data_IF_192126239070
#
_entry.id   IF_192126239070
#
_cell.length_a   1.000
_cell.length_b   1.000
_cell.length_c   1.000
_cell.angle_alpha   90.00
_cell.angle_beta   90.00
_cell.angle_gamma   90.00
#
_symmetry.space_group_name_H-M   'P 1'
#
loop_
_entity.id
_entity.type
_entity.pdbx_description
1 polymer ?
#
# COMPACT_ATOMS: atom_id res chain seq x y z
N UNK A 1 -16.21 10.60 5.38
CA UNK A 1 -16.87 10.53 4.75
C UNK A 1 -17.67 9.41 4.28
N UNK A 2 -19.42 9.71 3.66
CA UNK A 2 -20.36 8.97 3.47
C UNK A 2 -20.28 9.11 2.05
N UNK A 3 -20.53 7.51 1.01
CA UNK A 3 -20.16 7.92 -0.57
C UNK A 3 -21.13 7.87 -0.80
N UNK A 4 -21.94 7.50 -0.29
CA UNK A 4 -23.44 7.67 -0.59
C UNK A 4 -24.40 8.67 -1.44
N UNK A 5 -23.59 9.72 -1.43
CA UNK A 5 -24.11 10.63 -2.15
C UNK A 5 -23.63 11.17 -3.58
N UNK A 6 -22.14 10.62 -3.89
CA UNK A 6 -21.18 11.18 -5.51
C UNK A 6 -22.22 9.73 -6.45
N UNK A 7 -23.21 9.88 -6.67
CA UNK A 7 -23.37 8.54 -8.22
C UNK A 7 -22.12 8.77 -9.25
N UNK A 8 -21.75 7.39 -9.28
CA UNK A 8 -20.51 7.63 -10.29
C UNK A 8 -21.46 8.26 -11.39
N UNK A 9 -21.13 9.54 -12.17
CA UNK A 9 -22.02 9.57 -13.87
C UNK A 9 -21.83 8.53 -14.56
N UNK A 10 -22.78 8.74 -15.36
CA UNK A 10 -22.61 7.37 -16.64
C UNK A 10 -21.42 7.72 -17.21
N UNK A 11 -21.21 8.32 -17.41
CA UNK A 11 -19.83 9.14 -18.47
C UNK A 11 -18.62 8.13 -17.76
N UNK A 12 -18.36 8.53 -16.09
CA UNK A 12 -17.52 7.99 -15.59
C UNK A 12 -17.14 6.45 -15.32
N UNK A 13 -18.27 5.67 -15.54
CA UNK A 13 -18.72 4.39 -15.35
C UNK A 13 -18.33 4.09 -16.38
N UNK A 14 -18.46 3.89 -17.75
CA UNK A 14 -18.08 3.73 -19.27
C UNK A 14 -16.59 4.46 -19.67
N UNK A 15 -16.18 5.25 -18.69
CA UNK A 15 -14.42 5.23 -18.72
C UNK A 15 -13.55 3.85 -17.71
N UNK A 16 -14.40 3.95 -16.92
CA UNK A 16 -13.86 2.97 -16.26
C UNK A 16 -13.82 1.55 -16.43
N UNK A 17 -14.78 1.23 -17.20
CA UNK A 17 -14.52 0.38 -18.30
C UNK A 17 -13.92 0.46 -19.11
N UNK A 18 -14.20 1.05 -19.88
CA UNK A 18 -13.35 1.28 -21.28
C UNK A 18 -11.59 0.90 -20.42
N UNK A 19 -11.03 1.61 -19.66
CA UNK A 19 -9.84 1.63 -18.89
C UNK A 19 -9.33 -0.03 -18.62
N UNK A 20 -10.36 -1.03 -17.87
CA UNK A 20 -10.17 -2.24 -17.69
C UNK A 20 -10.20 -2.85 -18.62
N UNK A 21 -11.07 -2.67 -19.97
CA UNK A 21 -11.12 -3.49 -20.81
C UNK A 21 -9.56 -3.33 -21.93
N UNK A 22 -9.24 -1.81 -21.88
CA UNK A 22 -7.87 -1.88 -22.49
C UNK A 22 -6.93 -2.27 -21.86
N UNK A 23 -6.74 -2.46 -20.28
CA UNK A 23 -5.34 -2.77 -19.59
C UNK A 23 -5.49 -3.97 -19.48
N UNK A 24 -6.70 -5.12 -19.89
CA UNK A 24 -6.54 -6.67 -19.60
C UNK A 24 -5.13 -7.36 -20.05
N UNK A 25 -5.23 -6.96 -21.67
CA UNK A 25 -3.94 -7.64 -22.26
C UNK A 25 -2.47 -7.04 -21.46
N UNK A 26 -2.16 -5.77 -21.71
CA UNK A 26 -1.21 -4.98 -21.19
C UNK A 26 -0.93 -5.72 -19.71
N UNK A 27 -1.76 -6.15 -18.67
CA UNK A 27 -1.67 -6.77 -17.68
C UNK A 27 -1.29 -7.83 -17.64
N UNK A 28 -1.97 -9.06 -18.23
CA UNK A 28 -1.89 -10.30 -18.76
C UNK A 28 -0.25 -10.67 -19.07
N UNK A 29 -0.06 -9.71 -20.37
CA UNK A 29 1.32 -9.45 -20.95
C UNK A 29 2.62 -9.26 -19.61
N UNK A 30 2.74 -8.28 -19.22
CA UNK A 30 3.69 -8.19 -17.99
C UNK A 30 3.57 -9.15 -16.85
N UNK A 31 2.63 -9.74 -16.45
CA UNK A 31 2.70 -10.72 -15.94
C UNK A 31 3.53 -12.02 -16.43
N UNK A 32 2.82 -12.28 -17.26
CA UNK A 32 3.46 -13.88 -18.11
C UNK A 32 4.84 -13.25 -18.53
N UNK A 33 5.54 -12.67 -18.24
CA UNK A 33 6.76 -11.87 -18.83
C UNK A 33 7.86 -11.89 -17.30
N UNK A 34 7.02 -11.49 -16.46
CA UNK A 34 7.84 -11.55 -14.89
C UNK A 34 7.84 -12.86 -14.14
N UNK A 35 9.13 -13.56 -14.98
CA UNK A 35 9.09 -14.54 -14.08
C UNK A 35 10.13 -14.62 -12.94
N UNK A 36 10.97 -13.01 -12.74
CA UNK A 36 12.18 -13.33 -12.22
C UNK A 36 11.85 -12.85 -10.59
N UNK A 37 12.69 -13.17 -9.94
CA UNK A 37 13.21 -12.13 -8.51
C UNK A 37 11.76 -13.08 -7.49
N UNK A 38 11.00 -12.17 -6.81
CA UNK A 38 9.97 -12.95 -5.98
C UNK A 38 9.04 -14.11 -6.65
N UNK A 39 9.03 -13.73 -8.07
CA UNK A 39 7.61 -13.88 -8.81
C UNK A 39 8.47 -16.07 -8.80
N UNK A 40 9.47 -16.06 -8.84
CA UNK A 40 9.68 -17.52 -8.50
C UNK A 40 9.31 -18.30 -7.64
N UNK A 41 9.62 -17.98 -6.26
CA UNK A 41 8.81 -18.37 -5.54
C UNK A 41 7.02 -18.58 -5.29
N UNK A 42 6.33 -17.05 -5.61
CA UNK A 42 5.26 -17.20 -5.79
C UNK A 42 4.53 -18.07 -6.79
N UNK A 43 5.29 -18.65 -8.03
CA UNK A 43 5.23 -19.80 -8.96
C UNK A 43 4.74 -20.97 -8.53
N UNK A 44 6.01 -21.49 -7.17
CA UNK A 44 6.10 -22.36 -6.54
C UNK A 44 4.61 -22.57 -6.08
N UNK A 45 4.19 -21.75 -5.08
CA UNK A 45 3.73 -21.46 -4.00
C UNK A 45 2.52 -22.02 -4.13
N UNK A 46 2.23 -21.45 -5.63
CA UNK A 46 0.36 -21.19 -6.24
C UNK A 46 0.23 -22.71 -6.42
N UNK A 47 1.46 -23.50 -7.28
CA UNK A 47 2.13 -24.88 -8.02
C UNK A 47 1.32 -25.49 -6.50
N UNK A 48 2.39 -25.31 -5.53
CA UNK A 48 2.08 -26.36 -4.40
C UNK A 48 0.33 -26.43 -4.15
N UNK A 49 0.04 -24.69 -3.67
CA UNK A 49 -1.43 -24.83 -3.13
C UNK A 49 -2.20 -26.01 -4.22
N UNK A 50 -2.41 -26.20 -5.19
CA UNK A 50 -3.39 -27.20 -6.08
C UNK A 50 -3.52 -28.54 -5.04
N UNK A 51 -2.32 -29.06 -4.36
CA UNK A 51 -2.37 -30.58 -3.58
C UNK A 51 -3.22 -30.32 -2.70
N UNK A 52 -2.88 -28.73 -2.22
CA UNK A 52 -3.02 -29.01 -0.16
C UNK A 52 -4.88 -28.95 -0.10
N UNK A 53 -5.10 -30.18 0.50
CA UNK A 53 -6.49 -29.98 1.22
C UNK A 53 -6.99 -29.53 2.66
N UNK A 54 -6.18 -29.28 3.12
CA UNK A 54 -6.47 -28.94 4.53
C UNK A 54 -5.60 -27.22 4.74
N UNK A 55 -6.70 -27.00 5.93
CA UNK A 55 -5.81 -25.05 6.13
C UNK A 55 -4.40 -25.48 6.90
N UNK A 56 -4.11 -25.89 7.87
CA UNK A 56 -2.92 -26.29 8.52
C UNK A 56 -1.69 -26.11 7.53
N UNK A 57 -1.74 -27.37 6.37
CA UNK A 57 -0.62 -27.62 5.46
C UNK A 57 -0.67 -26.09 4.65
N UNK A 58 -1.62 -25.68 4.47
CA UNK A 58 -1.96 -24.55 3.80
C UNK A 58 -0.93 -23.24 3.64
N UNK A 59 -0.83 -23.08 5.34
CA UNK A 59 0.04 -22.16 6.33
C UNK A 59 1.16 -22.41 6.04
N UNK A 60 1.57 -23.55 6.57
CA UNK A 60 2.88 -24.39 6.09
C UNK A 60 3.89 -24.50 5.15
N UNK A 61 3.01 -24.60 3.45
CA UNK A 61 3.31 -24.61 2.46
C UNK A 61 3.77 -22.70 2.26
N UNK A 62 2.57 -21.84 3.01
CA UNK A 62 3.12 -20.39 2.27
C UNK A 62 3.82 -20.37 3.27
N UNK A 63 4.28 -20.68 4.49
CA UNK A 63 5.45 -20.60 5.36
C UNK A 63 6.72 -20.50 4.84
N UNK A 64 6.94 -21.75 4.13
CA UNK A 64 8.26 -22.43 3.77
C UNK A 64 8.72 -22.10 2.36
N UNK A 65 7.99 -21.58 1.50
CA UNK A 65 7.68 -21.40 0.34
C UNK A 65 8.47 -19.41 0.11
N UNK A 66 6.97 -18.56 0.74
CA UNK A 66 7.47 -17.39 0.74
C UNK A 66 7.81 -16.65 2.31
N UNK A 67 8.19 -17.67 3.63
CA UNK A 67 8.66 -16.90 4.66
C UNK A 67 7.52 -16.31 5.28
N UNK A 68 6.13 -16.66 4.73
CA UNK A 68 5.21 -15.46 4.91
C UNK A 68 4.25 -15.96 6.22
N UNK A 69 3.44 -15.07 7.70
CA UNK A 69 2.89 -15.70 8.59
C UNK A 69 1.30 -15.21 8.33
N UNK A 70 1.15 -14.25 7.20
CA UNK A 70 -0.33 -13.64 7.00
C UNK A 70 -1.12 -15.16 6.53
N UNK A 71 -2.53 -14.38 7.05
CA UNK A 71 -3.78 -15.40 7.21
C UNK A 71 -4.25 -14.97 5.65
N UNK A 72 -4.14 -13.84 5.21
CA UNK A 72 -5.74 -13.73 4.51
C UNK A 72 -5.03 -13.90 2.79
N UNK A 73 -3.60 -13.74 2.60
CA UNK A 73 -3.14 -13.83 1.46
C UNK A 73 -2.72 -14.93 0.97
N UNK A 74 -2.96 -15.95 1.98
CA UNK A 74 -2.42 -17.25 1.12
C UNK A 74 -3.94 -17.65 1.00
N UNK A 75 -4.91 -17.68 1.36
CA UNK A 75 -6.65 -17.94 1.51
C UNK A 75 -6.75 -17.45 -0.17
N UNK A 76 -6.42 -16.48 -0.23
CA UNK A 76 -6.62 -16.02 -1.64
C UNK A 76 -6.29 -16.69 -2.73
N UNK A 77 -4.81 -16.57 -2.75
CA UNK A 77 -3.87 -17.36 -3.70
C UNK A 77 -4.53 -19.00 -3.49
N UNK A 78 -4.74 -19.47 -2.61
CA UNK A 78 -5.32 -21.20 -2.77
C UNK A 78 -6.34 -21.47 -3.36
N UNK A 79 -7.45 -20.05 -3.24
CA UNK A 79 -8.98 -20.57 -4.21
C UNK A 79 -8.74 -20.85 -5.50
N UNK A 80 -7.75 -19.67 -6.08
CA UNK A 80 -7.37 -19.59 -7.36
C UNK A 80 -6.53 -20.82 -7.84
N UNK A 81 -5.74 -21.26 -7.07
CA UNK A 81 -4.81 -22.44 -7.32
C UNK A 81 -5.62 -23.97 -7.03
N UNK A 82 -6.46 -23.91 -6.23
CA UNK A 82 -7.47 -24.95 -5.53
C UNK A 82 -8.64 -25.21 -6.77
N UNK A 83 -9.19 -24.15 -7.98
CA UNK A 83 -9.82 -23.72 -8.39
C UNK A 83 -9.48 -24.52 -10.22
N UNK A 84 -7.97 -24.64 -10.10
CA UNK A 84 -7.50 -24.81 -11.22
C UNK A 84 -7.26 -23.96 -12.68
N UNK A 85 -7.59 -22.29 -11.75
CA UNK A 85 -6.67 -21.39 -12.70
C UNK A 85 -6.14 -21.17 -12.75
N UNK A 86 -5.23 -20.95 -14.14
CA UNK A 86 -3.87 -20.07 -14.43
C UNK A 86 -3.11 -18.97 -13.37
N UNK A 87 -1.99 -18.86 -12.82
CA UNK A 87 -1.82 -18.18 -11.72
C UNK A 87 -1.96 -16.56 -12.37
N UNK A 88 -1.53 -16.67 -13.85
CA UNK A 88 -0.98 -15.27 -14.49
C UNK A 88 -2.43 -14.90 -14.95
N UNK A 89 -3.81 -15.43 -15.20
CA UNK A 89 -5.03 -15.26 -15.26
C UNK A 89 -5.27 -14.39 -14.10
N UNK A 90 -5.30 -15.45 -12.90
CA UNK A 90 -5.70 -15.00 -11.40
C UNK A 90 -5.06 -13.82 -11.44
N UNK A 91 -3.88 -13.79 -11.40
CA UNK A 91 -3.66 -12.46 -10.78
C UNK A 91 -3.69 -11.33 -11.75
N UNK A 92 -3.66 -11.28 -12.88
CA UNK A 92 -4.32 -10.28 -13.87
C UNK A 92 -5.95 -9.76 -13.74
N UNK A 93 -6.91 -10.82 -12.96
CA UNK A 93 -8.07 -10.43 -12.49
C UNK A 93 -8.00 -9.47 -11.01
N UNK A 94 -7.03 -10.42 -10.06
CA UNK A 94 -6.61 -9.48 -9.01
C UNK A 94 -6.35 -7.99 -9.45
N UNK A 95 -5.04 -7.76 -10.33
CA UNK A 95 -4.89 -6.83 -10.86
C UNK A 95 -6.17 -5.64 -11.08
N UNK A 96 -6.90 -6.48 -11.90
CA UNK A 96 -7.63 -5.58 -12.56
C UNK A 96 -9.26 -4.97 -11.51
N UNK A 97 -8.86 -5.66 -10.33
CA UNK A 97 -10.46 -5.81 -9.36
C UNK A 97 -9.61 -4.65 -8.57
N UNK A 98 -7.84 -4.42 -8.51
CA UNK A 98 -7.12 -3.36 -7.58
C UNK A 98 -7.61 -2.16 -8.35
N UNK A 99 -6.98 -2.47 -9.96
CA UNK A 99 -6.86 -0.93 -10.36
C UNK A 99 -8.53 -0.37 -10.62
N UNK A 100 -9.40 -1.00 -10.93
CA UNK A 100 -11.08 -0.69 -10.67
C UNK A 100 -11.10 -0.12 -9.35
N UNK A 101 -11.18 -0.60 -8.24
CA UNK A 101 -11.10 0.05 -6.98
C UNK A 101 -10.32 1.44 -6.79
N UNK A 102 -9.12 1.61 -7.37
CA UNK A 102 -8.01 2.48 -7.30
C UNK A 102 -8.53 3.54 -8.39
N UNK A 103 -8.91 2.99 -9.27
CA UNK A 103 -9.87 4.33 -10.48
C UNK A 103 -11.28 4.69 -9.85
N UNK A 104 -11.92 4.06 -9.28
CA UNK A 104 -13.14 4.30 -8.75
C UNK A 104 -12.92 5.61 -7.25
N UNK A 105 -12.50 4.85 -6.55
CA UNK A 105 -11.53 5.41 -5.21
C UNK A 105 -11.29 7.01 -5.33
N UNK A 106 -10.27 7.25 -6.72
CA UNK A 106 -9.67 8.50 -7.48
C UNK A 106 -10.71 9.84 -7.74
N UNK A 107 -11.51 8.56 -8.44
CA UNK A 107 -12.40 9.62 -9.35
C UNK A 107 -13.47 10.09 -8.23
N UNK A 108 -14.04 8.86 -7.26
CA UNK A 108 -14.94 10.13 -6.26
C UNK A 108 -14.50 10.92 -5.18
N UNK A 109 -12.84 10.68 -5.04
CA UNK A 109 -11.81 11.76 -4.35
C UNK A 109 -11.42 12.99 -5.18
N UNK A 110 -12.31 13.24 -6.29
CA UNK A 110 -12.43 14.66 -7.58
C UNK A 110 -11.12 14.89 -7.68
N UNK A 111 -10.08 13.54 -8.17
CA UNK A 111 -8.86 13.38 -9.00
C UNK A 111 -9.04 13.72 -10.33
N UNK A 112 -8.43 14.27 -10.75
CA UNK A 112 -8.54 15.07 -12.44
C UNK A 112 -7.99 13.35 -13.30
N UNK A 113 -8.38 13.71 -14.63
CA UNK A 113 -7.96 12.44 -15.36
C UNK A 113 -6.50 11.59 -15.25
N UNK A 114 -6.12 13.30 -15.85
CA UNK A 114 -4.72 13.29 -15.64
C UNK A 114 -3.70 12.69 -14.80
N UNK A 115 -4.44 12.89 -13.62
CA UNK A 115 -3.80 11.90 -12.57
C UNK A 115 -3.69 10.87 -12.12
N UNK A 116 -5.17 10.27 -12.71
CA UNK A 116 -5.32 8.91 -12.75
C UNK A 116 -4.42 8.40 -14.03
N UNK A 117 -4.28 8.71 -15.09
CA UNK A 117 -3.10 8.84 -16.23
C UNK A 117 -2.37 8.42 -15.74
N UNK A 118 -1.47 9.53 -15.07
CA UNK A 118 -0.17 9.46 -14.38
C UNK A 118 -0.08 8.47 -13.52
N UNK A 119 -1.03 7.74 -12.50
CA UNK A 119 -1.61 7.23 -11.27
C UNK A 119 -1.27 5.63 -12.17
N UNK A 120 -2.02 5.32 -13.14
CA UNK A 120 -2.01 4.09 -13.79
C UNK A 120 -0.51 3.14 -14.63
N UNK A 121 0.16 4.62 -15.22
CA UNK A 121 1.72 4.13 -15.29
C UNK A 121 3.07 4.57 -14.34
N UNK A 122 2.12 4.79 -13.14
CA UNK A 122 3.21 5.37 -12.17
C UNK A 122 4.36 3.75 -11.82
N UNK A 123 5.42 4.37 -11.27
CA UNK A 123 6.35 3.07 -11.17
C UNK A 123 5.93 2.19 -9.89
N UNK A 124 5.53 2.75 -8.74
CA UNK A 124 5.09 1.98 -7.94
C UNK A 124 3.35 0.72 -8.09
N UNK A 125 2.92 1.31 -8.58
CA UNK A 125 1.64 0.95 -9.12
C UNK A 125 1.90 -0.23 -9.76
N UNK A 126 2.62 -0.27 -10.72
CA UNK A 126 3.34 -0.94 -11.70
C UNK A 126 4.49 -2.36 -10.90
N UNK A 127 4.88 -1.91 -10.10
CA UNK A 127 5.95 -2.86 -9.15
C UNK A 127 4.28 -3.70 -8.47
N UNK A 128 3.50 -2.60 -7.84
CA UNK A 128 2.36 -3.18 -7.39
C UNK A 128 1.69 -4.71 -7.98
N UNK A 129 1.58 -4.23 -9.28
CA UNK A 129 0.65 -5.43 -10.24
C UNK A 129 1.58 -6.74 -10.55
N UNK A 130 3.07 -5.92 -10.16
CA UNK A 130 3.59 -7.35 -10.93
C UNK A 130 4.41 -8.07 -9.10
N UNK A 131 5.14 -7.58 -8.95
CA UNK A 131 5.86 -8.38 -7.72
C UNK A 131 5.57 -9.06 -6.48
N UNK A 132 4.42 -7.99 -5.91
CA UNK A 132 4.18 -8.03 -4.88
C UNK A 132 2.61 -8.44 -4.50
N UNK A 133 2.44 -9.76 -4.75
CA UNK A 133 1.05 -10.38 -5.06
C UNK A 133 0.79 -10.36 -3.26
N UNK A 134 1.04 -10.68 -2.13
CA UNK A 134 0.27 -10.00 -0.74
C UNK A 134 0.14 -8.92 -0.33
N UNK A 135 0.73 -7.35 -1.10
CA UNK A 135 0.79 -6.43 -0.78
C UNK A 135 -0.64 -5.97 -1.81
N UNK A 136 -0.88 -6.83 -2.96
CA UNK A 136 -1.74 -6.12 -3.75
C UNK A 136 -3.63 -6.74 -3.05
N UNK A 137 -3.26 -7.73 -2.50
CA UNK A 137 -4.39 -8.81 -1.78
C UNK A 137 -4.70 -7.36 -0.63
N UNK A 138 -4.12 -6.78 -0.12
CA UNK A 138 -3.86 -6.03 1.10
C UNK A 138 -4.16 -4.32 0.47
N UNK A 139 -3.90 -4.32 -0.32
CA UNK A 139 -4.56 -2.76 -1.09
C UNK A 139 -5.74 -3.28 -1.46
N UNK A 140 -6.16 -4.28 -2.11
CA UNK A 140 -7.90 -4.25 -2.82
C UNK A 140 -8.89 -4.36 -1.33
N UNK A 141 -8.70 -4.76 0.24
CA UNK A 141 -9.25 -4.88 0.89
C UNK A 141 -9.39 -3.12 1.68
N UNK A 142 -7.58 -2.48 1.41
CA UNK A 142 -7.63 -1.27 2.25
C UNK A 142 -8.54 -0.30 1.35
N UNK A 143 -8.72 0.13 -0.47
CA UNK A 143 -9.50 0.47 -0.99
C UNK A 143 -10.87 -0.09 -1.02
N UNK A 144 -11.36 -1.35 -0.70
CA UNK A 144 -12.93 -1.60 -0.05
C UNK A 144 -13.02 -0.72 0.97
N UNK A 145 -12.48 -0.67 1.84
CA UNK A 145 -12.53 -0.44 3.33
C UNK A 145 -13.59 1.67 3.19
N UNK A 146 -12.46 2.04 1.46
CA UNK A 146 -13.36 3.09 1.79
C UNK A 146 -14.73 3.14 1.33
N UNK A 147 -15.30 2.69 0.55
CA UNK A 147 -16.57 2.13 -0.01
C UNK A 147 -17.56 1.85 0.87
N UNK A 148 -17.75 1.72 2.19
CA UNK A 148 -18.69 1.16 2.88
C UNK A 148 -18.71 2.06 4.47
N UNK A 149 -19.56 1.85 5.07
CA UNK A 149 -20.20 2.33 6.82
C UNK A 149 -18.75 2.05 7.24
N UNK A 150 -19.20 2.41 8.50
CA UNK A 150 -18.05 2.42 10.06
C UNK A 150 -17.41 0.87 10.23
N UNK A 151 -18.68 0.08 10.36
CA UNK A 151 -18.60 -1.42 10.52
C UNK A 151 -17.67 -1.85 9.47
N UNK A 152 -18.27 -2.00 8.52
CA UNK A 152 -17.03 -2.64 6.82
C UNK A 152 -16.14 -1.75 6.85
N UNK A 153 -15.95 -0.54 6.96
CA UNK A 153 -14.33 0.14 7.18
C UNK A 153 -13.46 -0.26 8.12
N UNK A 154 -14.24 -1.01 9.06
CA UNK A 154 -13.34 -1.72 10.18
C UNK A 154 -12.76 -2.96 9.76
N UNK A 155 -13.56 -3.55 9.53
CA UNK A 155 -13.73 -5.18 9.06
C UNK A 155 -12.74 -5.28 7.71
N UNK A 156 -12.76 -4.61 7.04
CA UNK A 156 -11.90 -4.07 5.55
C UNK A 156 -10.47 -3.94 6.24
N UNK A 157 -10.55 -2.81 6.52
CA UNK A 157 -9.00 -2.53 7.18
C UNK A 157 -8.21 -3.87 8.00
N UNK A 158 -9.56 -4.46 9.13
CA UNK A 158 -8.87 -5.27 10.02
C UNK A 158 -8.12 -6.50 8.42
N UNK A 159 -8.77 -6.69 7.92
CA UNK A 159 -8.91 -7.88 6.52
C UNK A 159 -7.16 -7.80 6.36
N UNK A 160 -7.53 -6.17 5.58
CA UNK A 160 -6.04 -6.08 4.70
C UNK A 160 -4.72 -6.08 5.80
N UNK A 161 -4.55 -5.62 7.08
CA UNK A 161 -3.59 -6.07 7.97
C UNK A 161 -3.55 -7.10 7.77
N UNK A 162 -4.18 -8.36 8.21
CA UNK A 162 -4.33 -10.10 7.81
C UNK A 162 -3.76 -10.40 6.83
N UNK A 163 -4.10 -9.57 5.84
CA UNK A 163 -3.76 -9.93 4.03
C UNK A 163 -1.76 -9.85 3.85
N UNK A 164 -1.58 -7.97 4.51
CA UNK A 164 -0.05 -8.64 4.55
C UNK A 164 0.21 -6.97 5.97
N UNK A 165 1.08 -7.70 6.66
CA UNK A 165 1.22 -7.01 7.94
C UNK A 165 1.62 -5.73 7.77
N UNK A 166 2.28 -4.95 6.91
CA UNK A 166 3.09 -4.05 6.90
C UNK A 166 2.16 -2.95 6.40
N UNK A 167 0.56 -2.81 6.07
CA UNK A 167 -0.30 -2.57 6.20
C UNK A 167 -0.73 -1.41 7.46
N UNK A 168 -0.62 -2.28 8.54
CA UNK A 168 -0.45 -1.38 9.96
C UNK A 168 0.08 0.01 9.53
N UNK A 169 1.57 0.07 9.06
CA UNK A 169 1.97 0.97 8.29
C UNK A 169 1.29 2.13 7.58
N UNK A 170 0.53 1.66 7.27
CA UNK A 170 0.03 2.70 6.24
C UNK A 170 -1.79 3.38 6.77
N UNK A 171 -2.25 2.48 7.85
CA UNK A 171 -3.30 2.87 8.42
C UNK A 171 -3.35 3.27 9.73
N UNK A 172 -2.07 3.31 10.23
CA UNK A 172 -1.29 3.76 11.28
C UNK A 172 -0.98 5.35 10.90
N UNK A 173 -0.38 5.07 9.90
CA UNK A 173 0.42 6.75 9.07
C UNK A 173 -1.30 7.94 8.89
N UNK A 174 -2.16 6.99 8.53
CA UNK A 174 -3.32 7.96 8.21
C UNK A 174 -3.99 8.14 9.46
N UNK A 175 -3.99 7.15 10.47
CA UNK A 175 -4.77 7.34 11.73
C UNK A 175 -4.31 8.36 12.34
N UNK A 176 -2.66 8.61 12.81
CA UNK A 176 -2.12 9.78 13.15
C UNK A 176 -2.60 11.18 12.51
N UNK A 177 -2.28 10.76 10.81
CA UNK A 177 -2.36 12.21 10.54
C UNK A 177 -4.14 12.39 10.63
N UNK A 178 -5.14 11.84 10.25
CA UNK A 178 -6.63 12.68 10.86
C UNK A 178 -6.58 13.08 12.19
N UNK A 179 -5.73 12.27 13.29
CA UNK A 179 -6.30 12.41 14.93
C UNK A 179 -5.24 13.42 15.42
N UNK A 180 -3.87 14.04 14.59
CA UNK A 180 -2.74 14.51 15.40
C UNK A 180 -3.55 16.14 15.69
N UNK A 181 -4.37 16.59 15.22
CA UNK A 181 -5.35 17.65 16.31
C UNK A 181 -5.39 17.07 18.00
N UNK A 182 -6.41 16.14 17.64
CA UNK A 182 -6.86 15.81 18.70
C UNK A 182 -5.95 15.63 19.84
N UNK A 183 -4.94 14.68 19.67
CA UNK A 183 -3.73 14.10 20.13
C UNK A 183 -3.21 15.22 20.81
N UNK A 184 -2.22 16.55 19.89
CA UNK A 184 -1.96 17.63 20.57
C UNK A 184 -2.78 18.43 21.45
N UNK A 185 -3.79 18.73 21.43
CA UNK A 185 -5.06 19.36 22.43
C UNK A 185 -5.15 18.04 23.90
N UNK A 186 -5.15 16.95 23.22
CA UNK A 186 -5.44 16.39 24.86
C UNK A 186 -3.71 16.23 25.44
N UNK A 187 -2.64 16.38 24.61
CA UNK A 187 -1.31 16.73 25.68
C UNK A 187 -1.54 17.87 26.03
N UNK A 188 -1.65 19.08 25.46
CA UNK A 188 -1.85 20.25 25.89
C UNK A 188 -2.51 20.07 27.75
N UNK A 189 -3.65 19.20 27.38
CA UNK A 189 -5.39 19.31 28.55
C UNK A 189 -4.51 18.71 29.59
N UNK A 190 -3.65 17.68 29.27
CA UNK A 190 -2.77 16.95 30.52
C UNK A 190 -2.01 17.75 30.66
N UNK A 191 -1.04 18.28 30.21
CA UNK A 191 0.07 19.06 31.04
C UNK A 191 -0.15 19.90 31.39
N UNK A 192 -1.50 20.88 31.20
CA UNK A 192 -2.23 22.08 31.90
C UNK A 192 -3.11 21.95 33.26
N UNK A 193 -3.80 20.43 33.25
CA UNK A 193 -4.47 20.07 34.10
C UNK A 193 -4.47 19.04 34.89
N UNK A 194 -3.58 17.95 34.51
CA UNK A 194 -2.68 16.54 34.87
C UNK A 194 -4.20 15.79 34.79
N UNK A 195 -5.34 15.76 33.92
CA UNK A 195 -6.10 14.46 33.64
C UNK A 195 -6.03 14.02 32.47
N UNK A 196 -6.00 13.16 32.20
CA UNK A 196 -6.01 12.36 31.59
C UNK A 196 -7.08 11.90 30.29
N UNK A 197 -7.49 12.34 29.28
CA UNK A 197 -8.27 12.07 28.22
C UNK A 197 -8.23 10.71 27.91
N UNK A 198 -9.71 9.93 28.27
CA UNK A 198 -10.00 9.37 27.85
C UNK A 198 -9.61 8.48 26.51
N UNK A 199 -9.37 8.93 25.76
CA UNK A 199 -8.81 8.77 23.50
C UNK A 199 -7.56 8.75 24.07
N UNK A 200 -6.76 9.40 24.82
CA UNK A 200 -5.32 9.41 24.94
C UNK A 200 -4.79 7.65 25.71
N UNK A 201 -5.78 7.26 26.91
CA UNK A 201 -5.81 6.38 27.26
C UNK A 201 -5.87 4.97 26.58
N UNK A 202 -7.06 5.10 25.41
CA UNK A 202 -7.41 4.28 24.46
C UNK A 202 -6.26 4.26 23.70
N UNK A 203 -5.43 5.18 23.37
CA UNK A 203 -4.36 5.43 21.96
C UNK A 203 -3.23 4.43 22.45
N UNK A 204 -3.01 4.81 23.79
CA UNK A 204 -2.03 3.97 24.65
C UNK A 204 -1.96 2.37 24.65
N UNK A 205 -3.28 2.53 25.14
CA UNK A 205 -3.63 0.99 25.25
C UNK A 205 -3.48 0.03 24.02
N UNK A 206 -4.17 1.19 22.97
CA UNK A 206 -3.84 0.37 21.71
C UNK A 206 -2.42 -0.15 21.17
N UNK A 207 -1.35 1.04 21.27
CA UNK A 207 -0.31 0.79 20.63
C UNK A 207 0.28 0.18 22.24
N UNK A 208 0.12 -0.29 23.35
CA UNK A 208 0.67 -1.31 23.77
C UNK A 208 -0.26 -2.33 23.69
N UNK A 209 -1.43 -2.98 23.00
CA UNK A 209 -1.13 -3.97 22.71
C UNK A 209 -0.65 -4.51 21.56
N UNK A 210 -0.93 -3.47 20.37
CA UNK A 210 -0.18 -4.10 19.34
C UNK A 210 1.30 -4.62 19.60
N UNK A 211 2.13 -3.47 20.81
CA UNK A 211 3.24 -3.74 20.66
C UNK A 211 3.28 -5.14 21.47
N UNK A 212 2.52 -5.40 22.62
CA UNK A 212 2.29 -7.12 22.83
C UNK A 212 1.73 -8.04 22.09
N UNK A 213 1.10 -7.86 20.74
CA UNK A 213 1.06 -8.71 19.83
C UNK A 213 2.16 -9.20 18.98
N UNK A 214 3.46 -8.01 18.79
CA UNK A 214 4.47 -7.78 18.18
C UNK A 214 5.19 -8.92 18.92
N UNK A 215 5.11 -8.74 20.44
CA UNK A 215 6.13 -9.19 20.95
C UNK A 215 6.12 -10.57 21.28
N UNK A 216 4.88 -11.06 21.28
CA UNK A 216 3.91 -12.67 21.98
C UNK A 216 3.56 -13.34 20.88
N UNK A 217 3.59 -12.77 19.58
CA UNK A 217 3.10 -13.66 18.77
C UNK A 217 4.63 -14.27 18.19
N UNK A 218 4.38 -15.62 18.19
CA UNK A 218 5.32 -16.24 17.67
C UNK A 218 5.85 -16.00 16.19
N UNK A 219 7.02 -15.63 16.51
CA UNK A 219 7.46 -15.79 14.48
C UNK A 219 7.73 -14.19 14.45
N UNK A 220 6.94 -13.20 14.96
CA UNK A 220 6.85 -11.97 14.30
C UNK A 220 8.05 -11.17 14.73
N UNK A 221 8.34 -11.25 16.15
CA UNK A 221 9.43 -10.25 16.32
C UNK A 221 10.54 -10.77 15.82
N UNK A 222 10.61 -12.19 15.90
CA UNK A 222 12.07 -13.00 14.75
C UNK A 222 12.06 -12.28 13.72
N UNK A 223 11.13 -12.35 12.54
CA UNK A 223 11.73 -12.20 11.47
C UNK A 223 11.30 -10.47 11.82
N UNK A 224 11.16 -9.68 12.55
CA UNK A 224 11.38 -8.37 12.46
C UNK A 224 12.78 -8.07 12.65
N UNK A 225 13.30 -8.77 13.91
CA UNK A 225 14.86 -8.74 14.10
C UNK A 225 15.44 -9.69 12.81
N UNK A 226 15.06 -10.20 12.58
CA UNK A 226 16.07 -10.98 11.37
C UNK A 226 15.95 -9.81 10.04
N UNK A 227 14.48 -9.41 9.73
CA UNK A 227 14.52 -7.81 8.58
C UNK A 227 15.89 -7.39 9.04
N UNK A 228 15.64 -6.34 10.24
CA UNK A 228 16.35 -5.53 10.42
C UNK A 228 17.71 -5.82 10.55
N UNK A 229 18.30 -7.08 11.24
CA UNK A 229 19.39 -7.25 11.00
C UNK A 229 20.04 -7.64 10.01
N UNK A 230 19.16 -8.53 9.04
CA UNK A 230 19.27 -7.97 7.52
C UNK A 230 20.04 -7.20 6.94
N UNK A 231 19.32 -6.28 7.21
CA UNK A 231 20.04 -4.79 6.64
C UNK A 231 20.52 -4.01 7.02
N UNK A 232 21.08 -4.37 8.37
CA UNK A 232 21.46 -3.62 8.70
C UNK A 232 23.14 -4.23 8.81
N UNK A 233 23.11 -5.86 7.97
CA UNK A 233 24.27 -6.40 7.83
C UNK A 233 25.21 -6.34 6.58
N UNK A 234 23.73 -7.18 5.73
CA UNK A 234 23.94 -6.79 4.25
C UNK A 234 23.96 -5.36 3.69
N UNK A 235 22.69 -5.38 3.60
CA UNK A 235 22.53 -3.68 2.30
C UNK A 235 22.99 -2.16 3.43
N UNK A 236 23.35 -2.38 4.11
CA UNK A 236 23.78 -1.11 4.87
C UNK A 236 22.55 0.02 4.88
N UNK A 237 22.80 0.76 5.73
CA UNK A 237 22.18 2.67 5.58
C UNK A 237 22.46 2.66 3.82
N UNK A 238 21.49 2.21 3.07
CA UNK A 238 20.88 2.98 1.61
C UNK A 238 20.53 4.23 1.48
N UNK A 239 21.47 5.57 0.84
CA UNK A 239 20.93 6.91 1.69
C UNK A 239 20.16 7.06 0.32
N UNK A 240 19.73 6.25 -1.16
CA UNK A 240 19.04 5.97 -2.23
C UNK A 240 17.52 6.18 -1.22
N UNK A 241 17.21 5.67 -0.64
CA UNK A 241 15.64 5.06 -0.18
C UNK A 241 15.21 6.48 0.67
N UNK A 242 16.35 7.14 1.59
CA UNK A 242 16.18 8.21 2.49
C UNK A 242 16.13 9.40 1.26
N UNK A 243 16.39 9.59 0.47
CA UNK A 243 16.07 10.85 -0.65
C UNK A 243 15.30 10.66 -1.27
N UNK A 244 14.53 9.17 -1.63
CA UNK A 244 13.15 9.23 -2.33
C UNK A 244 11.96 9.36 -1.50
N UNK A 245 12.52 9.27 -0.29
CA UNK A 245 11.70 10.09 0.70
C UNK A 245 11.35 11.13 1.70
N UNK A 246 12.37 11.92 0.96
CA UNK A 246 12.59 13.45 1.69
C UNK A 246 12.06 13.98 0.06
N UNK A 247 12.50 13.70 -0.75
CA UNK A 247 11.91 14.21 -2.10
C UNK A 247 10.28 14.13 -1.91
N UNK A 248 9.63 12.89 -1.70
CA UNK A 248 8.33 12.84 -1.76
C UNK A 248 7.58 13.79 -0.52
N UNK A 249 8.35 13.62 0.73
CA UNK A 249 8.23 14.34 1.57
C UNK A 249 8.16 16.48 1.47
N UNK A 250 8.92 16.53 0.61
CA UNK A 250 9.22 17.67 0.12
C UNK A 250 7.70 18.13 -0.53
N UNK A 251 7.84 17.44 -1.33
CA UNK A 251 6.28 17.34 -2.57
C UNK A 251 5.60 17.74 -2.08
N UNK A 252 5.41 16.50 -0.87
CA UNK A 252 4.15 16.67 0.12
C UNK A 252 3.35 18.11 1.11
N UNK A 253 4.86 18.53 1.65
CA UNK A 253 5.05 20.08 2.27
C UNK A 253 4.10 20.80 1.31
N UNK A 254 4.94 21.19 -0.20
CA UNK A 254 4.74 21.93 -0.79
C UNK A 254 3.24 21.59 -1.40
N UNK A 255 2.79 20.47 -2.04
CA UNK A 255 1.13 20.40 -2.34
C UNK A 255 0.37 20.80 -1.26
N UNK A 256 0.54 20.75 0.09
CA UNK A 256 -0.02 21.19 0.81
C UNK A 256 -0.42 23.04 1.45
N UNK A 257 0.40 23.32 1.38
CA UNK A 257 0.73 24.33 0.75
C UNK A 257 0.56 25.20 2.33
N UNK A 258 -0.23 26.47 2.46
CA UNK A 258 -0.35 26.87 3.54
C UNK A 258 -1.06 26.26 5.06
N UNK A 259 -1.39 24.83 4.88
CA UNK A 259 -1.72 24.04 6.06
C UNK A 259 -0.90 22.81 6.37
N UNK A 260 0.58 23.43 5.69
CA UNK A 260 1.22 22.66 6.80
C UNK A 260 1.19 23.08 7.92
N UNK A 261 0.56 22.13 8.85
CA UNK A 261 0.70 22.30 10.12
C UNK A 261 1.38 20.93 11.32
N UNK A 262 0.99 20.95 12.59
CA UNK A 262 1.52 19.98 13.32
C UNK A 262 1.00 18.46 12.52
N UNK A 263 0.10 18.42 12.36
CA UNK A 263 -0.47 16.59 11.80
C UNK A 263 0.23 16.56 10.27
N UNK A 264 0.92 17.24 9.82
CA UNK A 264 2.09 17.28 8.50
C UNK A 264 3.30 16.44 8.97
N UNK A 265 3.46 16.83 10.16
CA UNK A 265 5.20 16.77 10.80
C UNK A 265 5.24 15.36 11.25
N UNK A 266 3.82 15.64 11.78
CA UNK A 266 3.72 14.23 12.62
C UNK A 266 3.44 12.65 11.64
N UNK A 267 3.00 13.09 10.59
CA UNK A 267 2.57 12.47 9.59
C UNK A 267 4.25 12.12 9.08
N UNK A 268 4.70 12.81 8.42
CA UNK A 268 6.30 12.83 8.21
C UNK A 268 7.16 11.93 9.02
N UNK A 269 7.32 12.65 10.16
CA UNK A 269 7.90 11.75 11.30
C UNK A 269 7.95 10.49 11.68
N UNK A 270 6.78 9.86 11.55
CA UNK A 270 6.41 8.49 11.59
C UNK A 270 6.83 7.68 10.50
N UNK A 271 6.70 8.06 9.40
CA UNK A 271 7.41 7.76 8.06
C UNK A 271 8.84 7.65 8.20
N UNK A 272 9.61 8.72 8.73
CA UNK A 272 10.66 8.53 8.72
C UNK A 272 11.80 7.41 9.55
N UNK A 273 10.88 6.80 10.62
CA UNK A 273 11.72 6.63 11.76
C UNK A 273 11.00 5.45 11.17
N UNK A 274 9.89 4.99 10.71
CA UNK A 274 9.30 3.54 10.01
C UNK A 274 10.75 3.14 8.78
N UNK A 275 10.96 4.24 7.89
CA UNK A 275 11.77 3.95 7.29
C UNK A 275 13.60 3.53 7.73
N UNK A 276 13.87 4.51 9.00
CA UNK A 276 15.21 3.72 9.44
C UNK A 276 14.50 2.14 10.28
N UNK A 277 13.71 1.74 10.17
CA UNK A 277 13.44 0.51 11.30
C UNK A 277 13.23 -0.79 10.25
N UNK A 278 12.92 -0.45 8.64
CA UNK A 278 12.11 -1.75 8.30
C UNK A 278 12.88 -1.58 6.80
N UNK A 279 13.53 -0.39 6.39
CA UNK A 279 13.76 -0.19 4.90
C UNK A 279 12.76 0.46 4.03
N UNK A 280 13.73 1.18 3.20
CA UNK A 280 12.66 2.24 2.82
C UNK A 280 11.86 1.31 1.26
N UNK A 281 12.68 0.74 0.11
CA UNK A 281 11.39 0.26 -1.18
C UNK A 281 10.43 0.72 -0.87
N UNK A 282 9.80 -0.43 0.22
CA UNK A 282 8.35 -0.94 0.44
C UNK A 282 7.59 0.07 1.08
N UNK A 283 8.24 0.75 2.23
CA UNK A 283 7.53 1.52 2.89
C UNK A 283 7.66 3.33 2.30
N UNK A 284 8.76 3.74 1.63
CA UNK A 284 8.39 4.71 0.60
C UNK A 284 7.51 4.77 -0.45
N UNK A 285 6.59 3.22 -0.57
CA UNK A 285 5.48 2.98 -1.63
C UNK A 285 4.26 3.12 -0.81
N UNK A 286 3.97 2.90 0.60
CA UNK A 286 3.30 2.99 0.97
C UNK A 286 3.03 4.55 2.28
N UNK A 287 4.42 5.16 2.08
CA UNK A 287 4.04 6.85 2.05
C UNK A 287 3.49 6.90 1.11
N UNK A 288 4.00 6.96 0.16
CA UNK A 288 3.73 7.34 -1.34
C UNK A 288 1.74 7.18 -1.52
N UNK A 289 1.85 6.15 -1.76
CA UNK A 289 -0.12 5.73 -0.92
C UNK A 289 -0.42 6.57 -0.04
N UNK A 290 -0.22 6.80 0.86
CA UNK A 290 -0.64 7.37 2.02
C UNK A 290 -0.77 9.16 1.90
N UNK A 291 0.24 9.59 0.88
CA UNK A 291 0.71 10.73 1.04
C UNK A 291 -0.29 11.29 -0.33
N UNK A 292 -0.54 10.41 -1.22
CA UNK A 292 -1.58 10.25 -2.40
C UNK A 292 -3.35 10.62 -1.98
N UNK A 293 -3.62 9.69 -1.18
CA UNK A 293 -4.94 9.45 -0.22
C UNK A 293 -5.02 10.80 0.73
N UNK A 294 -4.10 11.11 1.52
CA UNK A 294 -4.63 12.42 2.19
C UNK A 294 -4.59 13.74 0.97
N UNK A 295 -3.58 13.95 0.03
CA UNK A 295 -4.00 14.98 -1.18
C UNK A 295 -4.77 15.01 -1.49
N UNK A 296 -5.42 13.37 -1.87
CA UNK A 296 -6.79 13.55 -2.56
C UNK A 296 -8.08 13.80 -1.38
N UNK A 297 -8.07 13.07 -0.41
CA UNK A 297 -8.82 13.29 0.55
C UNK A 297 -9.05 15.08 1.50
N UNK A 298 -7.93 15.53 1.31
CA UNK A 298 -8.61 17.42 0.99
C UNK A 298 -8.46 18.05 -0.13
N UNK A 299 -8.95 17.25 -0.98
CA UNK A 299 -8.91 18.11 -2.51
C UNK A 299 -7.63 18.87 -2.63
N UNK A 300 -6.73 18.44 -2.30
CA UNK A 300 -5.33 19.26 -2.65
C UNK A 300 -4.79 19.25 -4.08
N UNK A 301 -5.20 18.03 -4.94
CA UNK A 301 -4.72 17.28 -5.81
C UNK A 301 -5.89 17.78 -7.22
N UNK A 302 -6.02 19.40 -7.36
CA UNK A 302 -7.16 19.83 -8.09
C UNK A 302 -6.00 20.66 -9.65
N UNK A 303 -5.74 20.26 -10.31
CA UNK A 303 -4.72 20.94 -11.31
C UNK A 303 -4.89 22.07 -11.61
N UNK A 304 -6.21 23.04 -11.10
CA UNK A 304 -5.94 24.69 -11.05
C UNK A 304 -4.89 25.48 -10.13
N UNK A 305 -4.66 24.53 -8.79
CA UNK A 305 -3.58 25.07 -7.53
C UNK A 305 -2.29 25.02 -8.20
N UNK A 306 -1.41 25.98 -8.64
CA UNK A 306 -0.37 25.71 -8.47
C UNK A 306 1.05 25.53 -7.18
N UNK A 307 0.38 25.02 -6.27
CA UNK A 307 0.87 24.72 -5.34
C UNK A 307 0.92 23.04 -5.61
N UNK A 308 0.25 22.04 -6.36
CA UNK A 308 0.27 20.70 -6.82
C UNK A 308 1.17 20.65 -7.57
N UNK A 309 2.12 21.39 -8.59
CA UNK A 309 2.73 21.04 -9.29
C UNK A 309 3.93 19.69 -8.57
N UNK A 310 4.64 20.15 -7.50
CA UNK A 310 5.98 19.28 -7.04
C UNK A 310 5.52 17.80 -7.21
N UNK A 311 4.59 17.56 -6.49
CA UNK A 311 3.76 16.00 -6.01
C UNK A 311 3.22 15.78 -7.74
N UNK A 312 2.55 16.18 -8.69
CA UNK A 312 2.44 15.90 -10.28
C UNK A 312 4.27 15.88 -10.80
N UNK A 313 4.83 16.29 -10.53
CA UNK A 313 5.97 16.08 -11.01
C UNK A 313 6.91 14.77 -10.14
N UNK A 314 6.80 14.48 -9.34
CA UNK A 314 6.80 13.26 -8.80
C UNK A 314 5.87 12.26 -9.45
N UNK A 315 4.59 12.42 -9.62
CA UNK A 315 3.89 11.44 -10.21
C UNK A 315 4.64 11.07 -11.73
N UNK A 316 5.13 12.30 -12.79
CA UNK A 316 5.22 12.60 -14.24
C UNK A 316 6.69 11.56 -13.59
N UNK A 317 7.34 11.92 -12.85
CA UNK A 317 8.82 10.71 -12.42
C UNK A 317 9.11 9.57 -12.71
N UNK A 318 7.96 9.39 -11.88
CA UNK A 318 7.37 7.89 -11.30
C UNK A 318 6.71 7.29 -12.69
N UNK A 319 5.77 8.08 -13.57
CA UNK A 319 5.44 7.30 -14.64
C UNK A 319 6.67 7.20 -15.75
N UNK A 320 7.68 8.33 -15.82
CA UNK A 320 9.03 7.57 -17.23
C UNK A 320 9.78 6.69 -16.15
N UNK A 321 9.86 6.30 -14.86
CA UNK A 321 10.45 5.89 -14.51
C UNK A 321 10.08 4.00 -14.28
N UNK A 322 8.66 3.56 -14.81
CA UNK A 322 8.44 2.41 -15.17
C UNK A 322 8.10 2.15 -16.25
N UNK A 323 8.70 2.92 -17.31
CA UNK A 323 9.01 2.63 -18.51
C UNK A 323 10.54 1.60 -18.46
N UNK A 324 11.61 1.85 -17.86
CA UNK A 324 12.53 1.10 -17.52
C UNK A 324 12.70 -0.05 -17.02
N UNK A 325 11.39 0.02 -16.11
CA UNK A 325 11.24 -1.48 -15.12
C UNK A 325 10.47 -2.00 -16.01
N UNK A 326 9.17 -2.09 -16.92
CA UNK A 326 8.62 -2.53 -17.36
C UNK A 326 9.70 -3.12 -19.00
N UNK A 327 10.44 -2.68 -19.30
CA UNK A 327 11.22 -2.86 -20.71
C UNK A 327 12.51 -3.59 -19.70
N UNK A 328 12.75 -3.88 -18.50
CA UNK A 328 13.51 -5.08 -18.07
C UNK A 328 12.92 -5.87 -17.58
N UNK A 329 11.47 -6.14 -17.46
CA UNK A 329 10.40 -7.40 -16.97
C UNK A 329 10.39 -8.15 -18.86
N UNK A 330 10.59 -7.14 -19.96
CA UNK A 330 10.25 -8.05 -21.27
C UNK A 330 11.88 -8.41 -21.53
N UNK A 331 12.54 -8.20 -21.69
CA UNK A 331 13.92 -8.16 -21.69
C UNK A 331 14.83 -9.30 -20.55
N UNK A 332 14.65 -9.17 -19.13
CA UNK A 332 15.58 -10.03 -18.46
C UNK A 332 14.66 -10.84 -17.76
N UNK A 333 13.07 -10.67 -17.82
CA UNK A 333 12.27 -11.52 -16.68
C UNK A 333 12.43 -10.89 -15.32
N UNK A 334 12.72 -9.89 -14.93
CA UNK A 334 13.09 -9.42 -13.82
C UNK A 334 13.32 -7.86 -13.74
N UNK A 335 11.98 -6.82 -13.69
CA UNK A 335 11.79 -5.63 -13.47
C UNK A 335 13.11 -4.67 -12.80
N UNK A 336 14.01 -5.36 -12.24
CA UNK A 336 14.61 -4.60 -11.03
C UNK A 336 16.39 -5.43 -11.08
N UNK A 337 16.56 -5.86 -12.34
CA UNK A 337 17.70 -6.17 -13.33
C UNK A 337 18.57 -4.86 -13.26
N UNK A 338 19.70 -5.55 -12.83
CA UNK A 338 21.07 -4.25 -13.06
C UNK A 338 21.90 -4.77 -13.26
N UNK A 339 22.37 -4.70 -14.66
CA UNK A 339 23.36 -5.30 -15.59
C UNK A 339 24.58 -4.83 -15.01
#
# INVERSE_FOLDING_TARGET
MNYKESGLKSFEALSVVLILLLSLYPLYSLISHYTGGDQVAYNLLYERFASVSNARELFSVAQSTVSSYEIVSPVVLWLGSYLGIDKNLYITVLNLILLSLLVISMRCLGASWLIVLLLIFNFYLIVLFTGTERLKIAFIFALLATFGGRKFRLLMSLISILAHFQMIILLAGLFMFFNAETYLRSIKDVLASWKLDRNIVIGVFSILLICFVILFVPGLMEGLINKGTGYFRYDGFNPSEFIQFFVLAVSFIIARGAKVGFKTLVFILFFFVVIGLLGGERVNMIFFSATLFVLLAEKKLVMTRVYSWPFILVLFYLAVKSVGFVNNIYLYGNGFYRG
#
